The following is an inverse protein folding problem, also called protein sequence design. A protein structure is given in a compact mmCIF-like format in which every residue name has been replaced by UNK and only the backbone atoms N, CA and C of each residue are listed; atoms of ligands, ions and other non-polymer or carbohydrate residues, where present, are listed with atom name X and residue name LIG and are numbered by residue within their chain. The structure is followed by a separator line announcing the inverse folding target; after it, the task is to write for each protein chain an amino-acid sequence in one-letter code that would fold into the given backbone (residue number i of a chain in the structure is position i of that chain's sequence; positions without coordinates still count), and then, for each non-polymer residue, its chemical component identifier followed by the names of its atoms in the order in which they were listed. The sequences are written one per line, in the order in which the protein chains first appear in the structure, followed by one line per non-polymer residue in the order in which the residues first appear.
data_IF_198439191566
#
_entry.id   IF_198439191566
#
_cell.length_a   1.000
_cell.length_b   1.000
_cell.length_c   1.000
_cell.angle_alpha   90.00
_cell.angle_beta   90.00
_cell.angle_gamma   90.00
#
_symmetry.space_group_name_H-M   'P 1'
#
loop_
_entity.id
_entity.type
_entity.pdbx_description
1 polymer ?
#
# COMPACT_ATOMS: atom_id res chain seq x y z
N UNK A 1 -15.73 -3.61 35.07
CA UNK A 1 -16.86 -2.73 34.92
C UNK A 1 -17.22 -2.70 33.67
N UNK A 2 -18.53 -2.67 32.94
CA UNK A 2 -18.72 -2.41 31.52
C UNK A 2 -17.11 -1.12 31.06
N UNK A 3 -17.27 -0.95 29.73
CA UNK A 3 -16.39 -0.47 29.40
C UNK A 3 -16.94 1.11 29.37
N UNK A 4 -16.94 2.16 29.84
CA UNK A 4 -17.69 3.63 29.49
C UNK A 4 -17.14 3.54 27.94
N UNK A 5 -18.82 4.04 27.55
CA UNK A 5 -18.35 4.25 26.08
C UNK A 5 -17.47 5.49 26.03
N UNK A 6 -16.54 5.58 24.78
CA UNK A 6 -15.66 6.21 24.63
C UNK A 6 -16.20 7.79 24.46
N UNK A 7 -15.41 8.73 24.67
CA UNK A 7 -15.84 10.10 24.68
C UNK A 7 -16.05 10.59 23.06
N UNK A 8 -17.22 10.90 22.83
CA UNK A 8 -17.65 10.82 21.72
C UNK A 8 -16.96 12.43 20.77
N UNK A 9 -15.92 12.85 21.74
CA UNK A 9 -15.11 13.84 20.86
C UNK A 9 -13.81 12.89 20.12
N UNK A 10 -13.62 12.04 20.66
CA UNK A 10 -12.47 11.08 20.35
C UNK A 10 -12.78 9.76 19.55
N UNK A 11 -14.05 9.61 19.18
CA UNK A 11 -14.38 9.19 18.17
C UNK A 11 -13.07 9.08 16.82
N UNK A 12 -12.42 7.98 16.87
CA UNK A 12 -11.24 8.13 15.24
C UNK A 12 -12.57 8.06 14.25
N UNK A 13 -12.20 8.51 13.61
CA UNK A 13 -13.12 8.93 11.78
C UNK A 13 -11.93 8.77 11.00
N UNK A 14 -12.00 8.12 9.82
CA UNK A 14 -11.24 8.34 8.47
C UNK A 14 -12.35 9.96 7.70
N UNK A 15 -11.52 10.69 7.29
CA UNK A 15 -12.38 11.56 6.68
C UNK A 15 -11.65 12.45 5.62
N UNK A 16 -10.61 11.79 4.89
CA UNK A 16 -10.36 11.67 3.57
C UNK A 16 -9.13 11.29 3.03
N UNK A 17 -9.34 11.10 1.32
CA UNK A 17 -7.91 10.14 1.00
C UNK A 17 -7.52 10.41 -0.38
N UNK A 18 -6.28 10.42 -0.42
CA UNK A 18 -5.87 10.92 -2.00
C UNK A 18 -5.43 9.65 -2.29
N UNK A 19 -5.30 9.47 -3.91
CA UNK A 19 -4.35 8.53 -4.47
C UNK A 19 -3.92 9.23 -5.80
N UNK A 20 -2.63 8.46 -6.36
CA UNK A 20 -1.86 9.38 -7.23
C UNK A 20 -1.84 8.02 -8.02
N UNK A 21 -1.33 8.05 -9.36
CA UNK A 21 -1.11 6.66 -10.01
C UNK A 21 -0.04 7.96 -11.53
N UNK A 22 1.09 7.24 -11.51
CA UNK A 22 1.90 7.98 -12.60
C UNK A 22 2.40 6.39 -14.32
N UNK A 23 2.14 6.91 -15.16
CA UNK A 23 1.99 5.75 -16.22
C UNK A 23 3.61 6.11 -17.09
N UNK A 24 3.71 7.28 -17.57
CA UNK A 24 4.25 7.54 -18.82
C UNK A 24 5.79 8.38 -18.14
N UNK A 25 5.74 9.27 -17.18
CA UNK A 25 6.71 9.63 -16.30
C UNK A 25 7.71 9.02 -15.50
N UNK A 26 9.14 9.02 -15.39
CA UNK A 26 9.90 8.39 -14.31
C UNK A 26 9.76 9.04 -13.08
N UNK A 27 9.04 8.86 -12.21
CA UNK A 27 8.77 9.51 -10.28
C UNK A 27 9.47 8.87 -9.70
N UNK A 28 9.62 9.57 -8.56
CA UNK A 28 10.21 9.14 -7.31
C UNK A 28 8.76 8.90 -6.15
N UNK A 29 9.12 8.26 -5.19
CA UNK A 29 7.92 7.47 -4.64
C UNK A 29 7.55 8.53 -3.93
N UNK A 30 8.47 9.52 -3.25
CA UNK A 30 8.04 11.18 -2.53
C UNK A 30 7.21 11.53 -3.21
N UNK A 31 7.58 12.13 -4.84
CA UNK A 31 6.51 13.06 -5.56
C UNK A 31 4.92 11.98 -5.52
N UNK A 32 5.36 11.36 -5.55
CA UNK A 32 3.98 10.41 -5.81
C UNK A 32 3.17 10.54 -4.31
N UNK A 33 3.92 10.56 -3.12
CA UNK A 33 3.35 10.49 -1.93
C UNK A 33 2.61 11.84 -1.97
N UNK A 34 3.48 13.08 -2.18
CA UNK A 34 3.32 14.53 -2.32
C UNK A 34 1.83 14.39 -3.13
N UNK A 35 1.67 14.47 -3.99
CA UNK A 35 0.42 14.14 -4.37
C UNK A 35 -0.80 13.34 -4.30
N UNK A 36 -0.66 11.93 -3.73
CA UNK A 36 -1.51 11.63 -2.62
C UNK A 36 -2.00 12.03 -1.82
N UNK A 37 -1.23 13.07 -0.69
CA UNK A 37 -1.36 13.98 0.34
C UNK A 37 -2.25 15.05 -0.02
N UNK A 38 -1.39 15.82 -0.86
CA UNK A 38 -2.34 17.39 -1.44
C UNK A 38 -3.54 16.81 -1.80
N UNK A 39 -4.26 15.50 -2.47
CA UNK A 39 -5.24 15.51 -2.60
C UNK A 39 -6.09 15.30 -1.49
N UNK A 40 -5.47 14.14 -0.68
CA UNK A 40 -6.17 14.03 0.32
C UNK A 40 -6.75 15.50 1.48
N UNK A 41 -5.79 16.00 1.60
CA UNK A 41 -5.75 17.59 2.12
C UNK A 41 -6.63 18.35 1.44
N UNK A 42 -6.43 18.13 0.23
CA UNK A 42 -7.95 19.47 -0.58
C UNK A 42 -9.33 19.56 0.02
N UNK A 43 -9.32 17.88 -0.22
CA UNK A 43 -10.99 17.46 0.22
C UNK A 43 -10.89 17.92 2.20
N UNK A 44 -9.70 18.53 2.83
CA UNK A 44 -10.19 18.85 4.07
C UNK A 44 -9.39 19.78 4.92
N UNK A 45 -9.00 21.42 3.91
CA UNK A 45 -8.24 22.24 3.82
C UNK A 45 -7.89 22.69 5.90
N UNK A 46 -8.60 22.53 6.25
CA UNK A 46 -8.96 23.46 7.62
C UNK A 46 -7.76 22.42 8.62
N UNK A 47 -7.45 21.04 8.03
CA UNK A 47 -6.76 20.12 8.76
C UNK A 47 -5.07 20.39 8.40
N UNK A 48 -4.85 21.22 7.15
CA UNK A 48 -3.31 21.36 6.93
C UNK A 48 -2.61 21.36 8.23
N UNK A 49 -3.18 22.56 9.04
CA UNK A 49 -2.30 23.17 10.22
C UNK A 49 -2.24 22.30 11.46
N UNK A 50 -3.40 21.27 11.19
CA UNK A 50 -3.64 20.49 12.52
C UNK A 50 -2.68 18.98 12.27
N UNK A 51 -2.35 18.53 11.68
CA UNK A 51 -1.33 17.52 11.85
C UNK A 51 -0.35 17.08 12.36
N UNK A 52 -0.85 16.33 13.58
CA UNK A 52 0.12 15.72 14.46
C UNK A 52 0.91 14.85 14.34
N UNK A 53 0.67 14.04 13.18
CA UNK A 53 1.59 13.02 12.93
C UNK A 53 1.62 12.72 11.45
N UNK A 54 2.86 12.73 10.66
CA UNK A 54 2.87 11.95 9.26
C UNK A 54 3.72 10.65 9.50
N UNK A 55 2.99 9.25 9.16
CA UNK A 55 3.41 8.43 9.02
C UNK A 55 3.57 7.60 7.71
N UNK A 56 4.61 7.42 6.83
CA UNK A 56 5.06 6.76 5.98
C UNK A 56 5.06 5.13 6.12
N UNK A 57 4.60 4.62 5.31
CA UNK A 57 4.54 3.01 5.10
C UNK A 57 5.57 2.82 3.96
N UNK A 58 6.79 1.86 5.06
CA UNK A 58 8.14 1.12 4.35
C UNK A 58 7.47 0.45 2.88
N UNK A 59 9.12 0.96 2.16
CA UNK A 59 8.58 0.56 0.86
C UNK A 59 9.22 -0.40 -0.11
N UNK A 60 9.23 -0.80 -0.95
CA UNK A 60 10.19 -2.19 -1.71
C UNK A 60 11.34 -1.00 -2.70
N UNK A 61 10.67 -0.04 -3.07
CA UNK A 61 11.71 1.05 -4.02
C UNK A 61 12.26 1.27 -2.85
N UNK A 62 13.72 1.76 -2.87
CA UNK A 62 14.48 2.44 -1.89
C UNK A 62 14.30 3.52 -2.39
N UNK A 63 13.99 4.72 -1.04
CA UNK A 63 13.63 6.25 -0.49
C UNK A 63 15.18 6.42 -0.17
N UNK A 64 15.64 7.82 0.16
CA UNK A 64 16.06 7.63 1.15
C UNK A 64 16.15 7.73 2.31
N UNK A 65 17.06 7.92 3.36
CA UNK A 65 16.73 7.55 5.08
C UNK A 65 15.42 8.27 5.46
N UNK A 66 15.33 9.33 4.89
CA UNK A 66 14.50 9.89 5.75
C UNK A 66 13.31 10.64 4.97
N UNK A 67 12.25 9.27 4.25
CA UNK A 67 11.10 9.84 3.39
C UNK A 67 10.02 10.79 3.94
N UNK A 68 9.99 10.38 5.39
CA UNK A 68 8.98 10.84 5.51
C UNK A 68 9.23 12.66 6.59
N UNK A 69 10.68 12.48 6.64
CA UNK A 69 11.14 13.72 6.72
C UNK A 69 10.97 14.90 5.80
N UNK A 70 11.43 14.30 4.30
CA UNK A 70 11.35 14.98 3.09
C UNK A 70 9.65 14.73 2.83
N UNK A 71 8.85 13.87 2.66
CA UNK A 71 7.41 13.97 2.36
C UNK A 71 6.98 15.47 3.42
N UNK A 72 7.44 15.30 4.70
CA UNK A 72 6.75 16.36 5.33
C UNK A 72 7.20 18.22 5.05
N UNK A 73 8.40 18.34 4.59
CA UNK A 73 9.59 19.78 4.45
C UNK A 73 8.55 19.57 3.05
N UNK A 74 8.01 18.97 1.86
CA UNK A 74 7.59 19.27 0.90
C UNK A 74 6.25 19.51 1.04
N UNK A 75 5.58 19.11 2.05
CA UNK A 75 3.89 19.75 2.13
C UNK A 75 3.90 20.63 3.09
N UNK A 76 5.24 21.31 3.53
CA UNK A 76 5.07 22.54 4.50
C UNK A 76 4.81 22.69 5.82
N UNK A 77 4.82 21.08 6.31
CA UNK A 77 4.80 21.25 7.76
C UNK A 77 5.89 21.16 8.38
N UNK A 78 5.66 21.94 9.51
CA UNK A 78 6.51 22.35 10.58
C UNK A 78 7.34 21.23 11.83
N UNK A 79 7.88 21.63 12.03
CA UNK A 79 9.28 20.38 13.34
C UNK A 79 7.88 20.02 14.57
N UNK A 80 7.12 20.48 14.59
CA UNK A 80 5.54 19.85 15.59
C UNK A 80 5.40 19.05 14.87
N UNK A 81 5.12 18.46 13.42
CA UNK A 81 4.45 17.10 12.68
C UNK A 81 5.95 16.30 13.34
N UNK A 82 5.36 14.81 14.03
CA UNK A 82 5.48 13.82 14.64
C UNK A 82 5.89 13.22 13.13
N UNK A 83 7.42 12.69 12.82
CA UNK A 83 7.35 12.04 11.48
C UNK A 83 7.96 10.45 11.87
N UNK A 84 7.62 9.71 11.14
CA UNK A 84 8.05 8.28 11.31
C UNK A 84 7.27 7.69 10.22
N UNK A 85 8.47 6.02 9.96
CA UNK A 85 8.26 5.34 8.83
C UNK A 85 8.01 3.83 9.51
N UNK A 86 7.65 3.24 8.87
CA UNK A 86 7.07 1.88 9.19
C UNK A 86 8.34 1.22 8.80
N UNK A 87 8.17 -0.68 9.35
CA UNK A 87 9.07 -1.38 8.84
C UNK A 87 7.68 -2.15 7.92
N UNK A 88 8.76 -2.71 6.76
CA UNK A 88 8.35 -3.45 5.49
C UNK A 88 7.14 -4.15 5.71
N UNK A 89 5.64 -3.82 5.43
CA UNK A 89 4.76 -5.18 5.45
C UNK A 89 3.89 -4.87 5.02
N UNK A 90 3.01 -6.19 4.09
CA UNK A 90 1.56 -5.55 3.50
C UNK A 90 0.65 -5.40 4.68
N UNK A 91 0.68 -5.32 6.31
CA UNK A 91 -0.15 -5.62 7.33
C UNK A 91 0.27 -3.72 7.55
N UNK A 92 1.30 -3.44 7.24
CA UNK A 92 1.58 -2.12 8.34
C UNK A 92 0.69 -0.77 8.20
N UNK A 93 -0.21 -0.83 6.68
CA UNK A 93 -1.07 0.56 6.43
C UNK A 93 -2.07 -0.06 7.37
N UNK A 94 -3.03 -0.52 7.22
CA UNK A 94 -3.62 -1.29 8.41
C UNK A 94 -3.69 -1.11 9.92
N UNK A 95 -2.16 -1.39 10.19
CA UNK A 95 -1.51 -1.33 11.70
C UNK A 95 -1.80 0.33 11.59
N UNK A 96 -0.84 1.00 11.03
CA UNK A 96 -1.36 2.23 10.92
C UNK A 96 -2.48 2.86 11.34
N UNK A 97 -3.36 2.54 10.75
CA UNK A 97 -5.04 3.01 10.88
C UNK A 97 -5.03 2.75 12.49
N UNK A 98 -4.89 1.35 12.62
CA UNK A 98 -5.53 0.97 14.05
C UNK A 98 -4.81 1.49 15.27
N UNK A 99 -3.36 1.93 15.24
CA UNK A 99 -2.76 2.78 15.91
C UNK A 99 -3.26 3.97 15.92
N UNK A 100 -3.54 4.73 14.86
CA UNK A 100 -3.40 5.59 14.70
C UNK A 100 -5.50 5.86 15.65
N UNK A 101 -6.60 5.30 15.40
CA UNK A 101 -7.76 5.49 16.00
C UNK A 101 -6.98 4.83 17.24
N UNK A 102 -6.38 3.73 18.39
CA UNK A 102 -6.13 3.61 19.63
C UNK A 102 -5.56 4.86 20.32
N UNK A 103 -4.93 6.41 19.51
CA UNK A 103 -4.24 7.22 20.26
C UNK A 103 -5.33 8.04 19.95
N UNK A 104 -5.71 8.36 18.58
CA UNK A 104 -7.55 9.18 18.80
C UNK A 104 -7.93 8.74 20.10
N UNK A 105 -8.56 7.93 20.77
CA UNK A 105 -9.62 7.31 21.02
C UNK A 105 -9.18 7.38 22.98
N UNK A 106 -7.45 7.46 23.11
CA UNK A 106 -6.62 7.52 24.27
C UNK A 106 -6.60 9.07 24.62
N UNK A 107 -6.59 10.20 23.27
CA UNK A 107 -6.78 11.42 23.83
C UNK A 107 -4.97 11.93 23.44
N UNK A 108 -4.39 11.26 22.39
CA UNK A 108 -2.63 11.85 22.54
C UNK A 108 -2.31 12.06 21.67
N UNK A 109 -3.39 11.60 19.87
CA UNK A 109 -3.63 12.20 18.96
C UNK A 109 -4.83 13.07 18.28
N UNK A 110 -4.81 13.95 17.52
CA UNK A 110 -5.69 14.39 16.95
C UNK A 110 -6.15 14.05 15.52
N UNK A 111 -5.12 14.39 14.89
CA UNK A 111 -5.09 14.70 13.52
C UNK A 111 -3.79 13.42 12.75
N UNK A 112 -3.76 12.74 11.99
CA UNK A 112 -2.73 11.86 11.39
C UNK A 112 -2.78 11.98 9.86
N UNK A 113 -1.68 11.97 8.80
CA UNK A 113 -1.76 12.06 7.66
C UNK A 113 -0.69 10.38 7.83
N UNK A 114 -1.42 9.83 6.97
CA UNK A 114 -0.87 8.03 6.77
C UNK A 114 -0.76 8.12 5.23
N UNK A 115 0.76 8.24 4.84
CA UNK A 115 0.84 7.50 3.18
C UNK A 115 2.19 6.35 2.37
N UNK A 116 1.97 6.05 1.77
CA UNK A 116 2.83 5.16 1.23
C UNK A 116 2.82 5.22 -0.76
N UNK A 117 3.94 4.84 -1.14
CA UNK A 117 4.03 4.42 -2.26
C UNK A 117 5.08 3.73 -3.11
N UNK A 118 4.56 3.01 -4.25
CA UNK A 118 5.82 2.19 -4.77
C UNK A 118 6.13 2.97 -6.21
N UNK A 119 7.07 2.81 -6.59
CA UNK A 119 7.65 2.78 -7.81
C UNK A 119 8.69 2.32 -8.89
N UNK A 120 8.27 0.93 -8.21
CA UNK A 120 8.55 -0.18 -8.82
C UNK A 120 9.56 0.33 -10.69
N UNK A 121 8.32 0.32 -11.24
CA UNK A 121 8.33 0.93 -12.90
C UNK A 121 9.35 1.45 -13.49
N UNK A 122 9.40 2.74 -12.63
CA UNK A 122 10.48 4.03 -12.67
C UNK A 122 11.74 3.79 -12.48
N UNK A 123 11.74 2.65 -10.88
CA UNK A 123 13.32 2.10 -10.57
C UNK A 123 13.65 1.05 -11.72
N UNK A 124 12.68 0.10 -12.26
CA UNK A 124 13.36 -0.42 -12.99
C UNK A 124 13.92 0.21 -14.36
N UNK A 125 12.76 1.04 -14.77
CA UNK A 125 13.44 1.86 -16.01
C UNK A 125 14.71 2.83 -15.33
N UNK A 126 15.05 3.80 -14.61
CA UNK A 126 15.65 3.99 -14.15
C UNK A 126 17.23 2.98 -14.09
N UNK A 127 17.35 1.69 -13.56
CA UNK A 127 18.06 1.01 -13.82
C UNK A 127 18.88 0.56 -14.96
N UNK A 128 17.77 0.40 -15.88
CA UNK A 128 18.15 -0.07 -17.31
C UNK A 128 18.62 0.79 -18.19
N UNK A 129 18.71 1.98 -17.61
CA UNK A 129 19.36 3.50 -18.33
C UNK A 129 20.78 3.82 -18.07
N UNK A 130 21.00 3.00 -16.36
CA UNK A 130 22.16 3.07 -16.30
C UNK A 130 22.11 4.87 -15.35
N UNK A 131 21.06 5.13 -14.81
CA UNK A 131 20.75 5.78 -13.46
C UNK A 131 21.05 5.52 -12.34
N UNK A 132 21.64 5.88 -11.40
CA UNK A 132 21.82 5.68 -10.48
C UNK A 132 21.18 6.77 -9.32
N UNK A 133 20.39 5.77 -8.25
CA UNK A 133 19.43 6.60 -7.96
C UNK A 133 19.58 7.80 -6.41
N UNK A 134 20.72 8.39 -6.51
CA UNK A 134 21.39 8.84 -5.68
C UNK A 134 21.62 10.90 -6.01
N UNK A 135 20.96 10.87 -7.32
CA UNK A 135 21.01 12.23 -7.10
C UNK A 135 20.34 12.86 -6.60
N UNK A 136 20.58 13.60 -5.10
CA UNK A 136 19.80 14.42 -4.59
C UNK A 136 19.28 13.84 -3.01
N UNK A 137 20.14 12.91 -2.24
CA UNK A 137 20.24 12.80 -1.47
C UNK A 137 20.49 13.45 -0.47
N UNK A 138 19.63 13.81 0.11
CA UNK A 138 19.98 14.71 1.10
C UNK A 138 20.47 14.57 2.35
N UNK A 139 21.62 14.63 2.57
CA UNK A 139 22.29 14.44 4.21
C UNK A 139 21.03 14.76 5.28
N UNK A 140 20.07 13.63 5.43
CA UNK A 140 19.17 13.83 6.29
C UNK A 140 19.54 12.77 7.37
N UNK A 141 19.27 12.68 8.87
CA UNK A 141 19.07 12.17 9.68
C UNK A 141 17.77 11.04 9.48
N UNK A 142 18.07 9.83 9.70
CA UNK A 142 16.95 8.75 9.24
C UNK A 142 16.02 8.60 10.32
N UNK A 143 14.77 8.67 9.80
CA UNK A 143 13.37 8.59 10.52
C UNK A 143 13.63 7.97 11.55
N UNK A 144 12.19 7.54 12.45
CA UNK A 144 12.16 6.97 13.57
C UNK A 144 11.44 5.64 12.85
N UNK A 145 11.99 4.57 12.97
CA UNK A 145 11.26 3.03 12.36
C UNK A 145 10.36 2.55 13.91
N UNK A 146 8.80 2.91 13.07
CA UNK A 146 7.48 1.66 13.84
C UNK A 146 6.84 0.93 13.31
N UNK A 147 6.95 -0.36 14.37
CA UNK A 147 6.04 -1.54 14.12
C UNK A 147 7.10 -2.60 14.27
N UNK A 148 6.46 -3.78 14.04
CA UNK A 148 7.40 -4.84 14.11
C UNK A 148 8.79 -5.54 13.11
N UNK A 149 9.68 -5.75 13.92
CA UNK A 149 10.87 -5.91 12.70
C UNK A 149 11.03 -7.15 12.38
N UNK A 150 10.04 -8.11 12.93
CA UNK A 150 10.37 -9.63 13.30
C UNK A 150 10.28 -10.07 11.38
N UNK A 151 11.30 -11.01 11.11
CA UNK A 151 10.94 -11.83 10.26
C UNK A 151 9.95 -12.36 9.52
N UNK A 152 8.90 -11.79 8.68
CA UNK A 152 7.86 -12.59 7.96
C UNK A 152 8.30 -14.22 7.51
N UNK A 153 9.60 -14.74 7.80
CA UNK A 153 9.89 -16.06 6.91
C UNK A 153 10.72 -16.90 7.88
N UNK A 154 10.64 -17.81 8.29
CA UNK A 154 11.25 -18.61 9.22
C UNK A 154 12.77 -19.27 8.21
N UNK A 155 13.83 -19.98 8.82
CA UNK A 155 14.48 -20.58 8.12
C UNK A 155 14.35 -21.40 6.90
N UNK A 156 13.36 -22.25 7.21
CA UNK A 156 13.18 -23.19 6.64
C UNK A 156 12.19 -23.22 5.20
N UNK A 157 10.81 -21.65 5.27
CA UNK A 157 10.55 -21.16 3.92
C UNK A 157 11.75 -20.58 3.01
N UNK A 158 12.78 -19.71 3.57
CA UNK A 158 14.20 -19.48 2.91
C UNK A 158 14.93 -20.36 2.47
N UNK A 159 15.03 -21.59 2.90
CA UNK A 159 15.56 -22.43 2.24
C UNK A 159 14.74 -22.85 0.71
N UNK A 160 13.82 -22.98 0.98
CA UNK A 160 12.54 -23.70 -0.45
C UNK A 160 12.25 -22.42 -0.90
N UNK A 161 12.66 -21.14 -0.83
CA UNK A 161 12.07 -19.79 -1.23
C UNK A 161 11.14 -19.80 -1.56
N UNK A 162 10.32 -19.91 -0.46
CA UNK A 162 8.76 -20.21 -0.12
C UNK A 162 8.70 -18.19 0.29
N UNK A 163 8.99 -17.39 -0.30
CA UNK A 163 9.18 -15.97 0.02
C UNK A 163 8.08 -14.99 -0.51
N UNK A 164 7.94 -15.23 -1.36
CA UNK A 164 6.91 -14.25 -2.28
C UNK A 164 5.50 -14.85 -2.17
N UNK A 165 4.42 -13.82 -2.15
CA UNK A 165 3.30 -13.79 -1.58
C UNK A 165 2.59 -15.22 -3.22
N UNK A 166 3.07 -14.69 -4.18
CA UNK A 166 2.62 -15.47 -5.51
C UNK A 166 3.17 -17.18 -5.35
N UNK A 167 3.94 -17.76 -4.36
CA UNK A 167 4.17 -18.63 -4.04
C UNK A 167 3.45 -19.17 -2.91
N UNK A 168 3.01 -18.45 -1.75
CA UNK A 168 2.43 -18.24 -0.46
C UNK A 168 0.95 -19.02 -0.84
N UNK A 169 0.45 -18.15 -1.46
CA UNK A 169 -1.26 -17.95 -1.77
C UNK A 169 -1.41 -19.24 -2.49
N UNK A 170 -0.82 -19.64 -3.39
CA UNK A 170 -1.12 -20.55 -3.89
C UNK A 170 -1.64 -22.43 -2.95
N UNK A 171 -0.75 -21.94 -1.81
CA UNK A 171 -0.83 -23.27 -1.13
C UNK A 171 -2.24 -23.78 -0.56
N UNK A 172 -2.56 -22.64 0.07
CA UNK A 172 -4.15 -22.18 0.61
C UNK A 172 -5.50 -22.21 -0.24
N UNK A 173 -4.87 -22.02 -1.41
CA UNK A 173 -6.12 -21.56 -3.01
C UNK A 173 -6.06 -23.45 -3.17
N UNK A 174 -4.62 -24.02 -2.83
CA UNK A 174 -5.09 -25.91 -3.75
C UNK A 174 -5.48 -26.61 -2.55
N UNK A 175 -5.72 -26.15 -0.85
CA UNK A 175 -6.33 -26.20 -0.24
C UNK A 175 -7.97 -26.57 -0.29
N UNK A 176 -8.00 -25.38 -0.61
CA UNK A 176 -9.67 -24.94 -0.99
C UNK A 176 -9.98 -25.48 -1.56
N UNK A 177 -9.78 -25.68 -3.05
CA UNK A 177 -10.01 -26.56 -4.04
C UNK A 177 -9.90 -28.00 -3.97
N UNK A 178 -9.20 -28.30 -2.79
CA UNK A 178 -9.10 -29.91 -2.64
C UNK A 178 -10.47 -30.56 -1.17
N UNK A 179 -10.66 -29.47 -0.56
CA UNK A 179 -11.65 -29.62 0.16
C UNK A 179 -13.06 -29.22 -0.52
N UNK A 180 -13.20 -28.89 -1.40
CA UNK A 180 -14.29 -28.47 -2.36
C UNK A 180 -14.06 -29.79 -3.42
N UNK A 181 -12.98 -30.81 -3.66
CA UNK A 181 -13.12 -31.50 -4.90
C UNK A 181 -13.14 -31.16 -5.99
N UNK A 182 -12.53 -30.28 -6.30
CA UNK A 182 -12.44 -29.46 -7.63
C UNK A 182 -10.44 -29.80 -8.03
N UNK A 183 -10.50 -29.81 -9.39
CA UNK A 183 -9.21 -30.34 -9.51
C UNK A 183 -8.70 -28.57 -10.65
N UNK A 184 -7.34 -28.25 -10.56
CA UNK A 184 -6.32 -27.14 -10.05
C UNK A 184 -7.69 -26.15 -11.77
N UNK A 185 -7.68 -26.98 -12.64
CA UNK A 185 -8.56 -26.34 -13.83
C UNK A 185 -10.00 -25.71 -13.96
N UNK A 186 -10.36 -26.32 -12.93
CA UNK A 186 -11.80 -26.10 -12.25
C UNK A 186 -11.75 -24.89 -11.22
N UNK A 187 -10.67 -25.04 -10.17
CA UNK A 187 -10.36 -23.96 -9.70
C UNK A 187 -10.09 -22.82 -10.42
N UNK A 188 -9.05 -22.50 -11.42
CA UNK A 188 -8.76 -21.54 -12.10
C UNK A 188 -9.80 -21.28 -12.57
N UNK A 189 -11.05 -21.60 -13.09
CA UNK A 189 -12.41 -21.16 -13.64
C UNK A 189 -12.97 -20.43 -12.39
N UNK A 190 -13.44 -20.83 -11.18
CA UNK A 190 -13.87 -20.46 -9.90
C UNK A 190 -13.49 -18.73 -9.97
N UNK A 191 -11.98 -18.84 -9.77
CA UNK A 191 -11.16 -18.01 -9.60
C UNK A 191 -11.11 -16.62 -10.66
N UNK A 192 -11.62 -17.25 -11.69
CA UNK A 192 -11.83 -16.63 -13.03
C UNK A 192 -13.27 -15.43 -12.93
N UNK A 193 -14.10 -16.45 -12.81
CA UNK A 193 -15.58 -16.16 -12.28
C UNK A 193 -15.49 -15.23 -10.83
N UNK A 194 -14.46 -15.16 -9.96
CA UNK A 194 -14.47 -13.84 -9.13
C UNK A 194 -13.60 -12.57 -9.68
N UNK A 195 -12.84 -12.96 -10.09
CA UNK A 195 -12.23 -11.98 -10.66
C UNK A 195 -12.45 -10.66 -11.60
N UNK A 196 -13.22 -11.86 -12.76
CA UNK A 196 -13.96 -10.72 -13.69
C UNK A 196 -14.54 -9.42 -13.10
N UNK A 197 -15.45 -9.88 -12.24
CA UNK A 197 -16.43 -8.57 -11.73
C UNK A 197 -15.58 -6.91 -11.19
N UNK A 198 -14.49 -7.55 -10.63
CA UNK A 198 -13.09 -6.24 -10.50
C UNK A 198 -12.43 -5.94 -11.11
N UNK A 199 -12.52 -6.38 -12.90
CA UNK A 199 -11.82 -5.68 -13.77
C UNK A 199 -12.91 -4.55 -14.61
N UNK A 200 -13.92 -5.24 -14.84
CA UNK A 200 -14.88 -4.27 -15.01
C UNK A 200 -15.09 -3.00 -14.28
N UNK A 201 -14.94 -2.77 -13.04
CA UNK A 201 -14.79 -1.79 -11.85
C UNK A 201 -13.52 -0.99 -12.14
N UNK A 202 -12.42 -1.85 -12.14
CA UNK A 202 -11.27 -1.57 -12.61
C UNK A 202 -10.88 -1.09 -14.27
N UNK A 203 -11.69 -1.15 -14.69
CA UNK A 203 -11.73 -0.66 -16.39
C UNK A 203 -12.26 1.05 -16.54
N UNK A 204 -13.42 1.09 -15.12
CA UNK A 204 -13.87 2.55 -15.24
C UNK A 204 -13.47 3.35 -14.28
N UNK A 205 -12.27 2.96 -12.83
CA UNK A 205 -11.51 3.29 -12.26
C UNK A 205 -10.36 4.25 -12.37
N UNK A 206 -10.24 5.70 -12.23
CA UNK A 206 -9.14 6.19 -12.58
C UNK A 206 -7.50 6.00 -12.34
N UNK A 207 -7.32 5.51 -11.28
CA UNK A 207 -6.55 5.03 -10.22
C UNK A 207 -5.93 3.76 -10.72
N UNK A 208 -7.01 2.71 -11.27
CA UNK A 208 -6.58 1.42 -12.05
C UNK A 208 -5.29 1.21 -12.64
N UNK A 209 -4.51 0.28 -12.25
CA UNK A 209 -3.35 0.66 -13.51
C UNK A 209 -3.22 -0.17 -14.64
N UNK A 210 -4.08 -1.43 -14.68
CA UNK A 210 -5.34 -1.97 -15.96
C UNK A 210 -6.50 -1.68 -16.25
N UNK A 211 -6.86 -0.54 -17.05
CA UNK A 211 -7.64 0.12 -17.46
C UNK A 211 -8.88 -0.73 -18.46
N UNK A 212 -8.89 -1.93 -18.39
CA UNK A 212 -10.13 -2.82 -19.34
C UNK A 212 -10.32 -3.81 -18.80
N UNK A 213 -11.67 -4.21 -18.83
CA UNK A 213 -12.04 -5.21 -18.65
C UNK A 213 -11.71 -6.51 -19.15
N UNK A 214 -11.91 -7.89 -18.24
CA UNK A 214 -11.54 -9.28 -19.03
C UNK A 214 -12.90 -9.86 -18.73
N UNK A 215 -13.33 -11.12 -19.43
CA UNK A 215 -13.48 -11.85 -19.32
C UNK A 215 -13.21 -13.49 -18.15
N UNK A 216 -13.72 -13.45 -17.42
CA UNK A 216 -13.56 -14.73 -16.27
C UNK A 216 -12.45 -16.23 -17.22
N UNK A 217 -12.98 -15.86 -18.40
CA UNK A 217 -12.23 -17.19 -19.54
C UNK A 217 -10.53 -16.83 -19.38
N UNK A 218 -10.84 -14.77 -20.03
CA UNK A 218 -9.37 -14.69 -20.38
C UNK A 218 -8.39 -14.45 -19.03
N UNK A 219 -9.30 -14.50 -17.94
CA UNK A 219 -8.43 -14.81 -16.71
C UNK A 219 -7.76 -16.06 -16.56
N UNK A 220 -8.75 -16.76 -16.54
CA UNK A 220 -8.70 -18.67 -16.18
C UNK A 220 -7.67 -19.35 -17.43
N UNK A 221 -7.80 -19.36 -18.28
CA UNK A 221 -7.37 -19.41 -19.70
C UNK A 221 -5.62 -19.46 -19.69
N UNK A 222 -4.67 -20.26 -19.36
CA UNK A 222 -3.41 -19.73 -19.40
C UNK A 222 -2.75 -19.75 -21.46
N UNK A 223 -2.16 -19.03 -21.51
CA UNK A 223 -2.03 -18.36 -23.01
C UNK A 223 0.16 -17.97 -22.51
N UNK A 224 0.34 -18.25 -23.32
CA UNK A 224 2.00 -17.36 -23.69
C UNK A 224 1.82 -16.17 -22.87
N UNK A 225 1.04 -15.05 -23.00
CA UNK A 225 1.17 -14.02 -22.28
C UNK A 225 0.24 -14.14 -20.71
N UNK A 226 -0.51 -14.82 -20.84
CA UNK A 226 -1.06 -15.78 -19.66
C UNK A 226 -0.52 -17.03 -18.87
N UNK A 227 0.55 -16.99 -18.69
CA UNK A 227 1.24 -18.46 -18.15
C UNK A 227 0.60 -18.57 -16.80
N UNK A 228 1.08 -20.06 -16.55
CA UNK A 228 0.80 -20.14 -14.81
C UNK A 228 2.13 -19.81 -14.47
N UNK A 229 1.81 -19.42 -13.20
CA UNK A 229 2.91 -18.62 -12.30
C UNK A 229 3.00 -19.54 -11.55
N UNK A 230 1.97 -19.90 -10.51
CA UNK A 230 2.25 -20.76 -9.80
C UNK A 230 0.87 -21.89 -9.44
N UNK A 231 0.98 -22.52 -9.45
CA UNK A 231 -0.99 -23.66 -9.53
C UNK A 231 -1.30 -23.43 -8.60
N UNK A 232 -3.01 -22.95 -8.93
CA UNK A 232 -3.74 -22.57 -9.90
C UNK A 232 -3.53 -21.79 -10.59
N UNK A 233 -2.69 -20.50 -9.92
CA UNK A 233 -2.93 -19.12 -10.43
C UNK A 233 -1.82 -19.10 -12.33
N UNK A 234 -2.82 -18.15 -12.95
CA UNK A 234 -2.33 -17.40 -14.03
C UNK A 234 -1.58 -16.38 -13.61
N UNK A 235 -0.82 -15.67 -14.26
CA UNK A 235 -0.13 -14.48 -14.18
C UNK A 235 -1.34 -13.46 -14.05
N UNK A 236 -2.51 -13.46 -14.71
CA UNK A 236 -3.78 -12.22 -14.56
C UNK A 236 -4.28 -12.78 -13.59
N UNK A 237 -4.06 -13.92 -12.44
CA UNK A 237 -4.58 -13.47 -11.38
C UNK A 237 -3.25 -13.37 -9.80
N UNK A 238 -2.10 -12.99 -10.69
CA UNK A 238 -1.45 -12.23 -9.63
C UNK A 238 -1.12 -10.88 -9.83
N UNK A 239 -0.75 -10.80 -8.22
CA UNK A 239 -0.39 -9.14 -8.34
C UNK A 239 0.62 -8.44 -9.02
N UNK A 240 0.38 -7.22 -9.73
CA UNK A 240 1.53 -6.92 -10.72
C UNK A 240 2.18 -5.87 -9.94
N UNK A 241 3.70 -6.12 -9.88
CA UNK A 241 4.69 -4.85 -9.35
C UNK A 241 5.12 -4.32 -10.32
N UNK A 242 4.70 -4.25 -11.42
CA UNK A 242 5.14 -2.91 -12.24
C UNK A 242 4.46 -1.89 -12.25
N UNK A 243 4.11 -1.28 -11.23
CA UNK A 243 3.11 -0.23 -11.13
C UNK A 243 3.83 1.08 -10.76
N UNK A 244 3.94 2.45 -10.48
CA UNK A 244 4.26 3.32 -9.43
C UNK A 244 2.85 3.72 -9.23
N UNK A 245 2.47 4.22 -8.61
CA UNK A 245 1.55 4.12 -7.27
C UNK A 245 1.33 5.05 -5.82
N UNK A 246 0.75 5.77 -5.16
CA UNK A 246 0.46 6.47 -4.21
C UNK A 246 -0.68 6.37 -3.43
N UNK A 247 -0.55 6.15 -2.31
CA UNK A 247 -2.25 6.50 -1.06
C UNK A 247 -1.52 7.36 -0.09
N UNK A 248 -2.84 8.25 0.62
CA UNK A 248 -2.55 9.03 1.27
C UNK A 248 -4.20 8.48 2.34
N UNK A 249 -4.27 8.89 3.54
CA UNK A 249 -5.19 8.78 4.33
C UNK A 249 -5.10 9.64 5.74
N UNK A 250 -6.23 10.03 5.69
CA UNK A 250 -6.41 11.30 6.81
C UNK A 250 -7.13 10.74 8.17
N UNK A 251 -6.52 10.02 9.16
CA UNK A 251 -7.64 9.65 10.54
C UNK A 251 -7.52 11.02 11.37
N UNK A 252 -8.69 11.07 11.71
CA UNK A 252 -8.60 12.32 12.88
C UNK A 252 -9.46 11.93 13.98
N UNK A 253 -9.76 12.42 15.13
CA UNK A 253 -10.95 12.51 16.19
C UNK A 253 -12.19 13.22 15.37
N UNK A 254 -13.46 12.72 15.70
CA UNK A 254 -14.20 13.32 16.07
C UNK A 254 -14.24 14.76 15.99
N UNK A 255 -13.82 15.45 17.02
CA UNK A 255 -13.73 16.69 17.31
C UNK A 255 -12.83 17.61 16.57
N UNK A 256 -12.21 16.90 15.58
CA UNK A 256 -11.10 17.31 14.54
C UNK A 256 -11.90 17.36 13.34
N UNK A 257 -12.56 16.84 13.14
CA UNK A 257 -13.36 16.67 11.68
C UNK A 257 -14.46 17.43 11.98
#
# INVERSE_FOLDING_TARGET
MPPTAPDSERIPVVIASGQALERDALVNPVDLMVRACESALADVPGLRDRVDRLSVVDIMTKVGPAPATELATRLGFGDDVTREITTVGGNTPQWLVSRAASDIAAGTLSVTLIAGAEAIRSSRARRAQGMDRDEGAVDLAPDPVVGDDRPGFGPAEVAIALLAPIHVYPLFENVLAARAGRPADAQRTVIGELLAPFTRVAAAHPYAWFGHERTAVDIATPTPDNRIVCEPYTKRMAAFLGSDQAAALIVCSLAAA
#
